data_IF_929234589025
#
_entry.id   IF_929234589025
#
_cell.length_a   1.000
_cell.length_b   1.000
_cell.length_c   1.000
_cell.angle_alpha   90.00
_cell.angle_beta   90.00
_cell.angle_gamma   90.00
#
_symmetry.space_group_name_H-M   'P 1'
#
loop_
_entity.id
_entity.type
_entity.pdbx_description
1 polymer ?
#
# COMPACT_ATOMS: atom_id res chain seq x y z
N UNK A 1 59.84 1.73 7.57
CA UNK A 1 58.06 1.52 7.45
C UNK A 1 57.84 0.34 8.47
N UNK A 2 56.98 0.33 9.44
CA UNK A 2 56.50 -0.60 10.06
C UNK A 2 55.42 -1.44 9.28
N UNK A 3 55.29 -2.47 9.43
CA UNK A 3 54.23 -3.39 8.87
C UNK A 3 53.10 -4.10 9.60
N UNK A 4 51.85 -2.86 9.05
CA UNK A 4 50.75 -3.14 9.64
C UNK A 4 49.93 -4.54 9.99
N UNK A 5 49.79 -5.74 10.63
CA UNK A 5 49.25 -6.63 10.86
C UNK A 5 48.21 -7.33 10.40
N UNK A 6 47.24 -7.45 9.39
CA UNK A 6 46.15 -7.70 9.19
C UNK A 6 45.46 -8.55 9.89
N UNK A 7 44.57 -8.49 11.03
CA UNK A 7 44.18 -9.95 11.82
C UNK A 7 42.80 -10.10 10.72
N UNK A 8 42.91 -11.14 10.66
CA UNK A 8 41.50 -11.79 9.79
C UNK A 8 40.63 -12.45 10.60
N UNK A 9 39.38 -12.04 11.66
CA UNK A 9 38.69 -12.91 12.02
C UNK A 9 37.58 -13.20 11.15
N UNK A 10 37.14 -14.55 10.70
CA UNK A 10 36.29 -15.00 10.10
C UNK A 10 34.89 -15.17 10.81
N UNK A 11 34.06 -14.35 10.67
CA UNK A 11 32.85 -14.83 11.03
C UNK A 11 31.76 -15.59 10.14
N UNK A 12 31.61 -16.16 10.12
CA UNK A 12 31.07 -17.76 8.97
C UNK A 12 29.59 -16.92 9.44
N UNK A 13 28.79 -16.21 8.73
CA UNK A 13 27.75 -16.26 8.02
C UNK A 13 27.18 -15.36 7.85
N UNK A 14 25.95 -15.49 6.77
CA UNK A 14 25.45 -14.37 5.22
C UNK A 14 26.55 -13.65 5.05
N UNK A 15 27.54 -14.07 3.67
CA UNK A 15 27.55 -13.19 2.50
C UNK A 15 28.24 -12.06 2.35
N UNK A 16 28.70 -11.58 3.67
CA UNK A 16 29.31 -10.29 3.51
C UNK A 16 30.07 -10.59 4.54
N UNK A 17 31.55 -10.79 3.75
CA UNK A 17 33.19 -10.32 4.60
C UNK A 17 32.57 -9.14 4.74
N UNK A 18 33.14 -8.69 6.21
CA UNK A 18 32.94 -7.68 6.82
C UNK A 18 34.45 -7.58 7.11
N UNK A 19 35.35 -6.47 6.00
CA UNK A 19 36.86 -6.83 6.47
C UNK A 19 36.81 -5.28 7.90
N UNK A 20 36.93 -5.97 8.98
CA UNK A 20 37.31 -5.07 9.90
C UNK A 20 38.41 -4.42 9.75
N UNK A 21 38.46 -3.06 9.03
CA UNK A 21 40.16 -2.62 8.72
C UNK A 21 40.12 -2.19 10.31
N UNK A 22 41.15 -1.79 10.77
CA UNK A 22 41.72 -1.01 12.30
C UNK A 22 41.88 0.22 11.72
N UNK A 23 41.57 0.60 10.83
CA UNK A 23 41.89 2.12 10.19
C UNK A 23 40.32 2.52 10.24
N UNK A 24 39.96 4.24 11.26
CA UNK A 24 38.81 4.03 10.87
C UNK A 24 38.27 4.83 9.85
N UNK A 25 39.02 5.23 8.76
CA UNK A 25 38.70 5.90 7.73
C UNK A 25 38.21 4.90 6.69
N UNK A 26 38.49 3.58 6.82
CA UNK A 26 37.92 2.44 5.83
C UNK A 26 36.57 1.94 6.55
N UNK A 27 36.64 2.12 8.27
CA UNK A 27 34.93 1.83 8.89
C UNK A 27 34.04 3.01 8.71
N UNK A 28 34.77 3.90 8.51
CA UNK A 28 33.85 5.00 7.76
C UNK A 28 33.27 4.54 6.26
N UNK A 29 33.58 4.42 5.47
CA UNK A 29 33.26 4.04 4.33
C UNK A 29 32.59 3.31 4.11
N UNK A 30 33.28 1.99 4.98
CA UNK A 30 32.32 0.78 5.02
C UNK A 30 30.78 0.93 5.60
N UNK A 31 30.78 1.94 6.38
CA UNK A 31 29.32 2.23 7.36
C UNK A 31 28.55 3.11 6.47
N UNK A 32 29.36 3.79 5.68
CA UNK A 32 28.49 4.55 4.21
C UNK A 32 28.27 3.74 3.62
N UNK A 33 28.71 3.11 3.12
CA UNK A 33 27.91 1.73 2.11
C UNK A 33 27.28 0.88 2.72
N UNK A 34 26.72 0.67 3.79
CA UNK A 34 26.42 -0.15 4.25
C UNK A 34 24.59 0.74 4.17
N UNK A 35 24.90 2.04 4.98
CA UNK A 35 23.75 2.84 5.29
C UNK A 35 23.00 3.32 3.75
N UNK A 36 23.78 3.28 2.32
CA UNK A 36 23.34 3.66 1.45
C UNK A 36 22.66 2.78 0.61
N UNK A 37 23.26 1.38 1.44
CA UNK A 37 22.67 0.39 0.67
C UNK A 37 21.56 -0.22 1.27
N UNK A 38 21.01 0.05 2.79
CA UNK A 38 20.28 -0.27 3.25
C UNK A 38 19.00 0.31 2.49
N UNK A 39 19.32 1.69 2.84
CA UNK A 39 18.48 2.85 2.52
C UNK A 39 17.76 2.85 1.12
N UNK A 40 18.80 2.53 0.03
CA UNK A 40 18.48 1.90 -1.32
C UNK A 40 17.45 0.93 -1.25
N UNK A 41 17.91 -0.45 -1.01
CA UNK A 41 16.90 -1.91 -0.53
C UNK A 41 15.41 -1.51 0.20
N UNK A 42 15.27 -0.55 1.17
CA UNK A 42 14.35 -0.10 1.72
C UNK A 42 12.93 0.77 0.87
N UNK A 43 13.88 1.91 0.38
CA UNK A 43 13.04 2.76 -0.92
C UNK A 43 12.47 2.00 -2.21
N UNK A 44 13.44 1.02 -2.80
CA UNK A 44 13.02 -0.03 -3.89
C UNK A 44 11.25 -1.11 -3.77
N UNK A 45 12.11 -1.43 -1.77
CA UNK A 45 10.95 -2.30 -1.78
C UNK A 45 9.64 -1.59 -1.54
N UNK A 46 9.79 -0.43 -0.81
CA UNK A 46 8.69 0.07 -0.52
C UNK A 46 8.29 1.11 -2.01
N UNK A 47 8.39 1.57 -2.81
CA UNK A 47 8.55 1.74 -4.29
C UNK A 47 7.14 0.64 -4.84
N UNK A 48 8.29 -0.78 -4.51
CA UNK A 48 7.51 -2.02 -5.23
C UNK A 48 6.00 -2.22 -4.45
N UNK A 49 5.93 -2.38 -2.91
CA UNK A 49 4.63 -2.16 -2.62
C UNK A 49 3.84 -1.47 -2.97
N UNK A 50 4.25 0.28 -2.70
CA UNK A 50 3.30 1.31 -3.45
C UNK A 50 2.94 0.63 -4.73
N UNK A 51 3.39 0.19 -5.81
CA UNK A 51 3.42 0.10 -6.68
C UNK A 51 2.45 -1.04 -6.97
N UNK A 52 2.36 -2.04 -6.34
CA UNK A 52 1.29 -3.25 -5.60
C UNK A 52 0.07 -2.93 -5.54
N UNK A 53 -0.25 -2.17 -4.59
CA UNK A 53 -1.23 -1.33 -4.17
C UNK A 53 -1.90 -0.39 -5.01
N UNK A 54 -1.30 0.71 -5.87
CA UNK A 54 -1.90 0.79 -7.06
C UNK A 54 -2.36 0.25 -8.21
N UNK A 55 -2.08 -1.01 -8.53
CA UNK A 55 -2.37 -2.51 -8.64
C UNK A 55 -4.09 -2.60 -8.67
N UNK A 56 -3.73 -3.00 -7.19
CA UNK A 56 -4.66 -3.48 -6.69
C UNK A 56 -6.02 -2.21 -6.44
N UNK A 57 -5.81 -1.43 -6.11
CA UNK A 57 -6.83 -0.23 -6.02
C UNK A 57 -6.99 0.20 -7.70
N UNK A 58 -6.67 -0.30 -8.63
CA UNK A 58 -6.80 -0.03 -10.18
C UNK A 58 -7.82 -1.20 -10.47
N UNK A 59 -7.78 -2.74 -9.96
CA UNK A 59 -8.01 -3.82 -10.15
C UNK A 59 -9.44 -3.44 -9.41
N UNK A 60 -9.33 -3.31 -8.41
CA UNK A 60 -10.89 -3.13 -7.68
C UNK A 60 -11.97 -1.79 -8.34
N UNK A 61 -11.00 -1.14 -8.29
CA UNK A 61 -11.81 -0.27 -9.28
C UNK A 61 -12.25 -0.56 -10.99
N UNK A 62 -12.02 -1.32 -11.64
CA UNK A 62 -12.21 -1.73 -12.36
C UNK A 62 -13.41 -2.84 -12.55
N UNK A 63 -13.36 -3.46 -11.37
CA UNK A 63 -14.54 -4.67 -10.59
C UNK A 63 -15.60 -3.90 -10.27
N UNK A 64 -15.68 -2.75 -9.44
CA UNK A 64 -16.46 -1.80 -9.52
C UNK A 64 -17.26 -1.18 -10.23
N UNK A 65 -16.65 -0.95 -11.52
CA UNK A 65 -16.91 -0.24 -12.83
C UNK A 65 -17.66 -1.07 -13.49
N UNK A 66 -17.25 -2.37 -13.74
CA UNK A 66 -17.81 -3.49 -13.97
C UNK A 66 -19.35 -4.12 -13.40
N UNK A 67 -19.45 -3.78 -12.71
CA UNK A 67 -20.24 -4.56 -11.66
C UNK A 67 -20.97 -3.65 -11.77
N UNK A 68 -21.40 -1.78 -11.48
CA UNK A 68 -21.73 -0.91 -12.10
C UNK A 68 -22.54 -0.93 -13.12
N UNK A 69 -21.73 -1.40 -14.05
CA UNK A 69 -22.26 -1.25 -15.56
C UNK A 69 -23.08 -2.32 -16.15
N UNK A 70 -22.92 -3.26 -15.65
CA UNK A 70 -23.67 -4.56 -15.64
C UNK A 70 -25.19 -4.23 -14.62
N UNK A 71 -24.86 -3.92 -13.65
CA UNK A 71 -25.93 -3.18 -12.93
C UNK A 71 -27.06 -2.22 -13.39
N UNK A 72 -26.40 -1.46 -14.13
CA UNK A 72 -27.70 -0.43 -15.03
C UNK A 72 -27.83 -0.55 -16.27
N UNK A 73 -27.15 -2.05 -16.61
CA UNK A 73 -28.04 -2.53 -17.51
C UNK A 73 -28.99 -3.70 -17.40
N UNK A 74 -28.78 -4.20 -16.54
CA UNK A 74 -29.80 -5.23 -15.57
C UNK A 74 -31.13 -4.16 -15.93
N UNK A 75 -31.09 -2.87 -14.80
CA UNK A 75 -31.89 -2.17 -14.40
C UNK A 75 -32.67 -1.40 -15.51
N UNK A 76 -32.14 -1.07 -16.66
CA UNK A 76 -32.34 -0.41 -17.66
C UNK A 76 -33.43 -1.67 -18.63
N UNK A 77 -32.80 -2.70 -18.76
CA UNK A 77 -33.97 -4.25 -19.06
C UNK A 77 -34.63 -4.54 -18.63
N UNK A 78 -34.53 -4.37 -17.11
CA UNK A 78 -35.72 -4.66 -16.51
C UNK A 78 -36.98 -3.14 -16.42
N UNK A 79 -36.49 -1.46 -16.17
CA UNK A 79 -37.32 -0.50 -16.48
C UNK A 79 -37.99 -0.66 -18.38
N UNK A 80 -37.25 -1.08 -19.16
CA UNK A 80 -37.73 -1.10 -19.98
C UNK A 80 -39.16 -2.21 -20.10
N UNK A 81 -38.76 -3.51 -19.33
CA UNK A 81 -40.11 -4.61 -18.79
C UNK A 81 -41.09 -3.72 -18.74
N UNK A 82 -41.21 -3.54 -17.38
CA UNK A 82 -41.71 -2.84 -16.69
C UNK A 82 -42.57 -1.38 -17.42
N UNK A 83 -41.82 -1.34 -18.35
CA UNK A 83 -42.71 0.10 -19.30
C UNK A 83 -43.24 -1.22 -20.16
N UNK A 84 -43.07 -1.63 -20.86
CA UNK A 84 -43.86 -2.54 -22.05
C UNK A 84 -44.96 -2.97 -21.62
N UNK A 85 -44.97 -3.39 -20.20
CA UNK A 85 -45.77 -4.31 -19.17
C UNK A 85 -46.87 -3.40 -18.86
N UNK A 86 -46.85 -2.02 -18.40
CA UNK A 86 -47.43 -1.17 -18.02
C UNK A 86 -48.65 -0.48 -19.53
N UNK A 87 -47.86 -0.32 -20.59
CA UNK A 87 -48.35 -0.07 -21.61
C UNK A 87 -49.21 -1.29 -22.30
N UNK A 88 -48.84 -2.59 -21.84
CA UNK A 88 -49.77 -3.69 -22.48
C UNK A 88 -51.00 -3.78 -21.88
N UNK A 89 -51.20 -3.18 -19.77
CA UNK A 89 -52.30 -3.52 -19.14
C UNK A 89 -53.05 -1.71 -19.50
N UNK A 90 -52.20 -0.92 -19.95
CA UNK A 90 -53.18 0.40 -20.55
C UNK A 90 -53.91 -0.25 -21.32
N UNK A 91 -54.06 -0.85 -22.42
CA UNK A 91 -54.63 -1.41 -23.44
C UNK A 91 -55.59 -2.69 -22.63
N UNK A 92 -55.69 -3.29 -21.60
CA UNK A 92 -56.13 -4.43 -21.80
C UNK A 92 -56.92 -4.47 -20.18
N UNK A 93 -57.00 -2.83 -19.66
CA UNK A 93 -57.78 -2.66 -18.76
C UNK A 93 -58.47 -3.98 -17.21
N UNK A 94 -56.78 -4.26 -17.05
CA UNK A 94 -57.21 -5.09 -15.81
C UNK A 94 -56.57 -5.38 -14.58
N UNK A 95 -57.71 -5.87 -13.90
CA UNK A 95 -57.24 -5.50 -12.04
C UNK A 95 -56.29 -6.64 -11.12
N UNK A 96 -55.74 -7.20 -11.82
CA UNK A 96 -54.60 -8.25 -11.38
C UNK A 96 -52.77 -7.34 -11.39
N UNK A 97 -53.05 -6.30 -11.41
CA UNK A 97 -51.91 -5.71 -11.62
C UNK A 97 -51.30 -5.18 -10.24
N UNK A 98 -51.74 -5.58 -8.85
CA UNK A 98 -51.25 -5.22 -7.47
C UNK A 98 -50.45 -6.16 -7.05
N UNK A 99 -50.54 -7.55 -7.52
CA UNK A 99 -49.65 -8.59 -7.37
C UNK A 99 -48.44 -8.19 -8.17
N UNK A 100 -48.46 -8.45 -9.36
CA UNK A 100 -47.41 -8.74 -10.47
C UNK A 100 -46.19 -7.55 -10.21
N UNK A 101 -46.70 -6.38 -9.46
CA UNK A 101 -46.00 -4.90 -9.72
C UNK A 101 -45.22 -5.28 -7.94
N UNK A 102 -46.01 -5.50 -7.12
CA UNK A 102 -45.43 -5.62 -5.96
C UNK A 102 -44.41 -6.70 -5.90
N UNK A 103 -44.66 -7.85 -6.39
CA UNK A 103 -43.71 -8.65 -6.73
C UNK A 103 -42.18 -8.22 -7.42
N UNK A 104 -42.07 -7.64 -8.48
CA UNK A 104 -41.03 -6.97 -9.22
C UNK A 104 -40.40 -5.70 -8.15
N UNK A 105 -41.40 -4.76 -7.63
CA UNK A 105 -40.48 -3.83 -7.10
C UNK A 105 -39.79 -4.70 -5.32
N UNK A 106 -40.25 -5.59 -5.42
CA UNK A 106 -39.81 -6.33 -4.00
C UNK A 106 -38.48 -6.80 -4.21
N UNK A 107 -38.61 -7.59 -6.04
CA UNK A 107 -36.92 -8.19 -6.25
C UNK A 107 -36.06 -6.56 -6.43
N UNK A 108 -36.86 -5.90 -6.79
CA UNK A 108 -36.00 -5.18 -7.37
C UNK A 108 -34.92 -4.03 -6.21
N UNK A 109 -35.94 -3.96 -4.86
CA UNK A 109 -35.44 -3.40 -3.58
C UNK A 109 -34.28 -3.99 -3.26
N UNK A 110 -34.69 -5.32 -3.34
CA UNK A 110 -33.31 -6.69 -2.49
C UNK A 110 -32.33 -6.52 -3.25
N UNK A 111 -32.34 -6.43 -4.81
CA UNK A 111 -31.12 -6.00 -5.62
C UNK A 111 -30.41 -4.81 -5.91
N UNK A 112 -30.99 -3.83 -5.60
CA UNK A 112 -30.49 -2.35 -4.62
C UNK A 112 -29.62 -2.45 -3.42
N UNK A 113 -30.35 -3.21 -2.77
CA UNK A 113 -29.83 -2.71 -1.39
C UNK A 113 -28.14 -4.18 -1.14
N UNK A 114 -28.53 -5.05 -2.21
CA UNK A 114 -27.09 -6.03 -2.27
C UNK A 114 -25.88 -5.15 -2.80
N UNK A 115 -26.67 -4.24 -3.89
CA UNK A 115 -25.46 -3.70 -4.57
C UNK A 115 -25.00 -2.07 -3.87
N UNK A 116 -25.70 -1.64 -3.01
CA UNK A 116 -25.48 -0.35 -2.40
C UNK A 116 -24.62 -1.33 -1.23
N UNK A 117 -24.63 -1.86 -0.84
CA UNK A 117 -23.44 -3.02 0.43
C UNK A 117 -22.45 -2.87 -0.27
N UNK A 118 -22.35 -3.90 -1.88
CA UNK A 118 -20.74 -3.51 -2.26
C UNK A 118 -19.93 -2.57 -2.80
N UNK A 119 -20.97 -1.54 -2.94
CA UNK A 119 -20.98 0.05 -2.83
C UNK A 119 -19.85 0.54 -2.40
N UNK A 120 -21.02 0.49 -0.50
CA UNK A 120 -19.99 0.62 0.21
C UNK A 120 -18.98 0.19 0.87
N UNK A 121 -18.67 -1.07 0.60
CA UNK A 121 -17.55 -2.08 1.29
C UNK A 121 -16.06 -2.15 0.19
N UNK A 122 -16.33 -1.61 -1.51
CA UNK A 122 -15.57 -1.17 -2.33
C UNK A 122 -15.17 0.48 -1.88
N UNK A 123 -15.71 1.26 -1.22
CA UNK A 123 -15.56 2.43 -0.93
C UNK A 123 -14.69 2.44 0.38
N UNK A 124 -14.60 1.53 1.61
CA UNK A 124 -14.28 1.09 2.42
C UNK A 124 -12.87 0.74 2.02
N UNK A 125 -12.63 -0.38 1.06
CA UNK A 125 -11.63 -1.14 0.71
C UNK A 125 -10.49 -0.05 -0.04
N UNK A 126 -11.00 0.94 -0.86
CA UNK A 126 -10.04 1.88 -1.49
C UNK A 126 -9.59 2.90 -0.50
N UNK A 127 -10.25 3.44 0.49
CA UNK A 127 -10.29 4.10 1.69
C UNK A 127 -9.16 3.65 2.51
N UNK A 128 -9.01 2.28 3.06
CA UNK A 128 -8.22 1.83 3.61
C UNK A 128 -6.99 1.75 2.81
N UNK A 129 -6.63 1.30 1.59
CA UNK A 129 -5.92 1.35 0.55
C UNK A 129 -5.19 2.85 0.47
N UNK A 130 -5.89 3.84 0.46
CA UNK A 130 -5.43 4.95 0.25
C UNK A 130 -4.81 5.39 1.36
N UNK A 131 -5.77 5.24 2.40
CA UNK A 131 -5.14 5.74 4.14
C UNK A 131 -3.31 4.84 4.13
N UNK A 132 -3.02 3.79 3.77
CA UNK A 132 -2.01 2.54 3.77
C UNK A 132 -1.09 3.68 3.40
N UNK A 133 -1.28 3.84 1.32
CA UNK A 133 -0.26 4.54 1.06
C UNK A 133 0.21 5.84 1.25
N UNK A 134 -0.61 6.44 1.65
CA UNK A 134 -0.45 7.44 2.11
C UNK A 134 0.49 7.72 3.47
N UNK A 135 0.06 6.80 4.50
CA UNK A 135 1.15 6.72 5.46
C UNK A 135 2.40 5.90 4.61
N UNK A 136 2.76 5.00 4.05
CA UNK A 136 4.18 4.88 3.71
C UNK A 136 4.57 6.00 3.09
N UNK A 137 4.43 6.72 2.32
CA UNK A 137 4.56 7.99 1.59
C UNK A 137 5.20 8.79 2.58
N UNK A 138 4.55 9.32 3.69
CA UNK A 138 4.72 9.77 4.99
C UNK A 138 5.91 9.14 5.62
N UNK A 139 6.11 8.14 6.23
CA UNK A 139 6.93 7.17 6.57
C UNK A 139 8.53 7.50 5.71
N UNK A 140 8.31 7.06 4.61
CA UNK A 140 9.29 7.26 3.43
C UNK A 140 9.94 8.47 3.38
N UNK A 141 9.03 9.39 3.17
CA UNK A 141 9.29 11.12 3.34
C UNK A 141 10.18 11.73 4.76
N UNK A 142 9.43 11.31 5.94
CA UNK A 142 10.21 11.59 7.34
C UNK A 142 11.82 10.89 7.07
N UNK A 143 11.78 9.42 6.72
CA UNK A 143 12.95 8.67 6.85
C UNK A 143 14.36 9.66 5.82
N UNK A 144 13.65 10.40 4.58
CA UNK A 144 14.34 11.19 3.72
C UNK A 144 14.48 12.70 4.52
N UNK A 145 14.13 13.19 5.24
CA UNK A 145 14.39 14.06 5.62
C UNK A 145 14.86 14.05 6.67
N UNK A 146 15.27 13.25 7.66
CA UNK A 146 16.00 12.77 8.67
C UNK A 146 17.37 12.10 8.54
N UNK A 147 17.46 11.49 7.16
CA UNK A 147 18.97 11.23 6.38
C UNK A 147 19.47 12.49 6.00
N UNK A 148 18.47 13.73 5.31
CA UNK A 148 19.40 14.83 4.82
C UNK A 148 19.85 15.44 5.87
N UNK A 149 18.66 15.74 6.65
CA UNK A 149 19.33 16.87 8.02
C UNK A 149 20.26 16.40 8.68
N UNK A 150 20.29 14.97 8.75
CA UNK A 150 21.83 14.07 9.46
C UNK A 150 23.24 14.34 8.60
N UNK A 151 22.57 14.56 6.83
CA UNK A 151 24.07 14.75 6.17
C UNK A 151 24.30 16.08 6.16
N UNK A 152 23.57 17.23 6.10
CA UNK A 152 23.56 18.62 6.74
C UNK A 152 24.76 18.77 7.60
N UNK A 153 24.18 17.78 8.91
CA UNK A 153 25.02 18.14 10.07
C UNK A 153 26.77 17.77 9.83
N UNK A 154 26.37 16.75 8.93
CA UNK A 154 27.87 16.15 8.46
C UNK A 154 29.02 17.33 7.56
N UNK A 155 27.82 17.76 6.79
CA UNK A 155 28.16 19.00 5.56
C UNK A 155 28.60 20.74 6.51
N UNK A 156 28.14 20.50 7.23
CA UNK A 156 28.53 21.93 8.28
C UNK A 156 29.55 21.35 9.36
N UNK A 157 29.88 20.33 9.69
CA UNK A 157 30.41 19.59 10.91
C UNK A 157 32.24 19.80 10.25
N UNK A 158 33.17 19.04 11.39
CA UNK A 158 34.61 18.84 10.75
C UNK A 158 34.23 17.38 10.43
N UNK A 159 34.73 17.28 8.76
CA UNK A 159 35.17 16.09 8.14
C UNK A 159 35.80 15.36 8.22
N UNK A 160 36.82 16.00 9.01
CA UNK A 160 37.72 14.97 9.75
C UNK A 160 38.09 14.11 11.09
N UNK A 161 36.70 14.38 11.67
CA UNK A 161 36.52 13.83 12.95
C UNK A 161 35.36 12.54 12.54
N UNK A 162 36.24 11.54 12.70
CA UNK A 162 35.64 10.23 12.01
C UNK A 162 34.60 9.44 12.93
N UNK A 163 34.87 10.28 14.06
CA UNK A 163 33.94 9.51 15.40
C UNK A 163 32.85 10.24 15.53
N UNK A 164 32.25 11.67 15.20
CA UNK A 164 31.42 12.46 14.78
C UNK A 164 30.83 11.85 13.84
N UNK A 165 31.56 11.65 12.61
CA UNK A 165 30.76 11.05 11.28
C UNK A 165 30.08 9.68 11.56
N UNK A 166 30.94 8.72 12.20
CA UNK A 166 30.29 7.56 12.76
C UNK A 166 29.11 7.72 13.59
N UNK A 167 28.98 8.22 14.38
CA UNK A 167 27.63 8.58 15.52
C UNK A 167 26.64 9.17 14.58
N UNK A 168 27.03 10.08 13.49
CA UNK A 168 25.83 10.43 12.61
C UNK A 168 25.18 9.29 11.58
N UNK A 169 26.20 8.37 11.13
CA UNK A 169 25.55 7.57 10.25
C UNK A 169 25.16 6.30 10.83
N UNK A 170 25.59 5.94 12.64
CA UNK A 170 24.41 5.19 12.98
C UNK A 170 23.09 5.56 13.27
N UNK A 171 23.23 7.01 14.05
CA UNK A 171 21.70 7.49 13.55
C UNK A 171 21.20 7.54 12.39
N UNK A 172 21.27 7.96 11.44
CA UNK A 172 20.86 7.15 10.12
C UNK A 172 20.26 5.89 9.99
N UNK A 173 21.01 5.16 10.45
CA UNK A 173 20.44 3.77 10.54
C UNK A 173 19.51 3.45 10.97
N UNK A 174 20.20 3.60 12.75
CA UNK A 174 18.92 3.79 13.58
C UNK A 174 17.34 4.03 12.88
N UNK A 175 17.43 5.22 12.29
CA UNK A 175 16.32 5.69 11.77
C UNK A 175 15.60 4.42 10.75
N UNK A 176 16.50 4.72 9.59
CA UNK A 176 15.95 3.20 8.65
C UNK A 176 15.77 1.84 9.30
N UNK A 177 16.36 1.54 10.51
CA UNK A 177 15.57 0.88 11.55
C UNK A 177 13.91 1.00 11.89
N UNK A 178 13.98 2.09 12.38
CA UNK A 178 12.43 3.07 13.02
C UNK A 178 11.66 3.20 12.21
N UNK A 179 11.77 3.54 10.90
CA UNK A 179 11.10 3.73 9.60
C UNK A 179 10.45 2.28 9.26
N UNK A 180 11.36 1.27 9.15
CA UNK A 180 10.94 0.07 9.22
C UNK A 180 9.97 -0.79 9.85
N UNK A 181 10.01 -0.84 11.29
CA UNK A 181 9.40 -1.25 12.18
C UNK A 181 8.15 -0.85 11.76
N UNK A 182 7.95 1.30 11.61
CA UNK A 182 6.66 1.68 11.36
C UNK A 182 5.84 1.28 10.31
N UNK A 183 6.65 1.44 9.33
CA UNK A 183 5.95 0.36 7.64
C UNK A 183 5.51 -1.08 7.59
N UNK A 184 6.55 -1.89 8.63
CA UNK A 184 5.95 -3.38 8.91
C UNK A 184 4.31 -2.93 9.45
N UNK A 185 4.14 -2.75 10.64
CA UNK A 185 3.09 -2.04 11.66
C UNK A 185 1.76 -1.41 10.25
N UNK A 186 1.97 -1.24 9.83
CA UNK A 186 1.01 -0.57 8.57
C UNK A 186 0.96 -2.00 7.63
N UNK A 187 0.33 -2.66 8.22
CA UNK A 187 -0.45 -4.05 7.81
C UNK A 187 -1.07 -3.69 6.67
N UNK A 188 -0.84 -4.28 4.92
CA UNK A 188 -2.15 -3.66 3.73
C UNK A 188 -3.09 -4.17 4.30
N UNK A 189 -4.24 -3.91 3.78
CA UNK A 189 -6.05 -4.73 3.92
C UNK A 189 -5.59 -5.92 3.81
N UNK A 190 -6.32 -6.93 3.73
CA UNK A 190 -5.92 -8.83 3.32
C UNK A 190 -7.03 -8.82 2.00
N UNK A 191 -7.66 -7.82 1.55
CA UNK A 191 -8.79 -8.22 0.72
C UNK A 191 -8.45 -8.42 -0.83
N UNK A 192 -8.45 -9.11 -1.27
CA UNK A 192 -7.60 -9.24 -3.05
C UNK A 192 -8.52 -9.44 -4.14
N UNK A 193 -10.05 -9.69 -3.74
CA UNK A 193 -11.20 -10.02 -4.22
C UNK A 193 -11.90 -9.44 -3.70
N UNK A 194 -13.11 -8.54 -4.66
CA UNK A 194 -14.91 -8.68 -3.94
C UNK A 194 -15.79 -9.36 -3.94
N UNK A 195 -15.13 -10.68 -4.61
CA UNK A 195 -16.07 -11.66 -5.07
C UNK A 195 -16.00 -12.83 -3.95
N UNK A 196 -14.52 -13.09 -3.43
CA UNK A 196 -14.32 -14.55 -2.79
C UNK A 196 -13.51 -14.10 -1.32
N UNK A 197 -13.86 -13.06 -0.70
CA UNK A 197 -13.63 -12.87 0.53
C UNK A 197 -14.28 -12.26 1.40
N UNK A 198 -15.42 -12.89 2.42
CA UNK A 198 -15.82 -12.06 3.83
C UNK A 198 -14.84 -11.39 3.82
N UNK A 199 -15.23 -10.13 3.73
CA UNK A 199 -14.19 -8.46 4.31
C UNK A 199 -14.11 -9.50 5.58
N UNK A 200 -12.52 -9.02 5.87
CA UNK A 200 -12.24 -9.70 7.46
C UNK A 200 -11.86 -7.69 7.62
N UNK A 201 -13.02 -7.90 8.10
CA UNK A 201 -12.38 -6.15 8.77
C UNK A 201 -11.94 -5.94 10.17
N UNK A 202 -10.96 -5.59 10.58
CA UNK A 202 -10.26 -5.83 12.07
C UNK A 202 -10.44 -4.59 12.49
#
# INVERSE_FOLDING_TARGET
MPGGKITYIAVENSGINVFMADNPKLQMFDALKLLSKTASDLLIEEQQLLDSELLRMSKLLREAIANLSECFSVMSNQISEQAAQLRSQSETGGTGADQNINALSSQQMSAFESRAVMALQFEDILQQLICHSRQRVEETENLLQSIHSNIEMLIEGDMTDVDAIMEILKTCQAEIGKTREALNLSHPAKQKSMTKGGATLF
#
